data_IF_614429715213
#
_entry.id   IF_614429715213
#
_cell.length_a   1.000
_cell.length_b   1.000
_cell.length_c   1.000
_cell.angle_alpha   90.00
_cell.angle_beta   90.00
_cell.angle_gamma   90.00
#
_symmetry.space_group_name_H-M   'P 1'
#
loop_
_entity.id
_entity.type
_entity.pdbx_description
1 polymer ?
#
# COMPACT_ATOMS: atom_id res chain seq x y z
N UNK A 1 -19.31 -5.98 5.50
CA UNK A 1 -18.55 -4.39 5.50
C UNK A 1 -17.41 -4.72 6.28
N UNK A 2 -17.30 -6.10 7.15
CA UNK A 2 -16.38 -6.06 8.09
C UNK A 2 -14.79 -5.80 7.23
N UNK A 3 -14.86 -6.23 6.25
CA UNK A 3 -13.28 -6.52 4.92
C UNK A 3 -12.82 -5.08 4.91
N UNK A 4 -13.79 -4.15 4.54
CA UNK A 4 -13.63 -2.87 4.61
C UNK A 4 -12.71 -1.98 5.82
N UNK A 5 -13.30 -2.08 6.97
CA UNK A 5 -12.51 -1.90 7.96
C UNK A 5 -11.14 -2.39 8.39
N UNK A 6 -11.25 -3.88 8.09
CA UNK A 6 -9.73 -4.18 8.06
C UNK A 6 -8.85 -3.80 7.21
N UNK A 7 -9.55 -3.23 5.80
CA UNK A 7 -8.33 -3.24 4.98
C UNK A 7 -7.80 -1.66 5.48
N UNK A 8 -8.73 -0.84 6.01
CA UNK A 8 -8.56 0.63 6.41
C UNK A 8 -7.68 0.56 7.61
N UNK A 9 -7.39 -0.10 8.70
CA UNK A 9 -6.71 -0.86 9.91
C UNK A 9 -5.15 -1.07 9.17
N UNK A 10 -5.12 -1.93 7.91
CA UNK A 10 -4.06 -2.08 7.87
C UNK A 10 -3.06 -1.42 6.94
N UNK A 11 -4.32 -1.12 6.14
CA UNK A 11 -3.60 0.02 5.26
C UNK A 11 -3.16 1.68 6.07
N UNK A 12 -3.64 1.59 7.12
CA UNK A 12 -3.09 3.11 8.35
C UNK A 12 -1.56 2.10 9.00
N UNK A 13 -1.86 0.84 9.66
CA UNK A 13 -0.46 0.22 9.68
C UNK A 13 0.80 0.61 8.92
N UNK A 14 0.40 0.50 7.31
CA UNK A 14 1.41 0.69 6.35
C UNK A 14 1.61 2.17 6.46
N UNK A 15 1.17 3.24 6.68
CA UNK A 15 1.47 4.02 6.66
C UNK A 15 0.61 4.63 5.45
N UNK A 16 -0.60 4.27 4.59
CA UNK A 16 -1.06 5.00 4.07
C UNK A 16 -2.49 6.10 3.99
N UNK A 17 -1.64 7.20 3.63
CA UNK A 17 -3.14 8.67 4.09
C UNK A 17 -4.29 8.04 3.42
N UNK A 18 -4.29 7.77 1.99
CA UNK A 18 -5.14 7.29 1.22
C UNK A 18 -5.47 5.89 0.74
N UNK A 19 -6.11 5.18 0.62
CA UNK A 19 -6.32 3.99 -0.22
C UNK A 19 -7.82 4.16 -1.11
N UNK A 20 -7.42 3.81 -2.80
CA UNK A 20 -8.15 3.64 -3.47
C UNK A 20 -8.06 2.10 -4.23
N UNK A 21 -9.38 1.39 -4.04
CA UNK A 21 -9.88 -0.18 -4.81
C UNK A 21 -11.06 0.16 -5.52
N UNK A 22 -9.90 -0.05 -7.16
CA UNK A 22 -10.64 0.27 -8.79
C UNK A 22 -10.23 -0.41 -9.60
N UNK A 23 -10.83 -0.86 -10.77
CA UNK A 23 -10.52 -2.24 -11.64
C UNK A 23 -9.42 -3.22 -11.37
N UNK A 24 -9.90 -3.85 -9.82
CA UNK A 24 -8.45 -4.69 -9.72
C UNK A 24 -7.67 -4.33 -9.40
N UNK A 25 -7.38 -2.95 -9.22
CA UNK A 25 -5.90 -2.46 -8.37
C UNK A 25 -6.69 -2.01 -7.24
N UNK A 26 -5.37 -2.25 -6.16
CA UNK A 26 -5.29 -1.20 -5.34
C UNK A 26 -4.54 -0.31 -4.46
N UNK A 27 -4.68 0.56 -4.49
CA UNK A 27 -3.60 2.03 -4.43
C UNK A 27 -3.59 2.57 -3.33
N UNK A 28 -2.42 2.40 -2.68
CA UNK A 28 -1.58 3.19 -1.41
C UNK A 28 -1.24 4.18 -1.98
N UNK A 29 -1.65 5.89 -0.68
CA UNK A 29 -1.43 6.81 -1.14
C UNK A 29 -0.32 7.10 0.02
N UNK A 30 1.10 7.36 -0.05
CA UNK A 30 1.90 7.85 1.31
C UNK A 30 1.78 9.52 1.58
N UNK A 31 2.00 9.88 2.89
CA UNK A 31 2.30 11.14 2.96
C UNK A 31 2.81 11.94 1.72
N UNK A 32 2.46 13.10 1.94
CA UNK A 32 2.53 13.91 0.37
C UNK A 32 4.30 14.57 1.09
N UNK A 33 4.53 14.65 2.17
CA UNK A 33 5.51 15.29 2.43
C UNK A 33 6.82 14.28 2.67
N UNK A 34 7.38 14.72 1.65
CA UNK A 34 8.48 13.76 1.18
C UNK A 34 9.72 13.74 2.77
N UNK A 35 9.85 14.96 3.66
CA UNK A 35 10.51 15.02 4.63
C UNK A 35 10.10 14.52 5.78
N UNK A 36 8.80 13.48 5.58
CA UNK A 36 8.21 12.93 6.44
C UNK A 36 9.30 11.79 7.41
N UNK A 37 9.25 12.02 8.74
CA UNK A 37 10.32 10.74 9.23
C UNK A 37 9.71 9.32 8.62
N UNK A 38 8.02 9.26 8.41
CA UNK A 38 8.10 8.27 7.72
C UNK A 38 9.02 7.01 6.87
N UNK A 39 9.68 8.11 5.30
CA UNK A 39 10.19 7.33 4.48
C UNK A 39 11.21 7.02 5.11
N UNK A 40 11.78 7.98 6.47
CA UNK A 40 13.11 6.50 7.28
C UNK A 40 12.76 5.44 7.76
N UNK A 41 11.41 5.41 7.84
CA UNK A 41 10.97 3.97 9.13
C UNK A 41 11.30 2.84 8.44
N UNK A 42 11.17 2.07 9.43
CA UNK A 42 11.22 0.24 9.27
C UNK A 42 10.42 0.02 8.32
N UNK A 43 9.18 1.02 8.46
CA UNK A 43 7.73 0.41 8.03
C UNK A 43 7.84 0.04 6.30
N UNK A 44 8.45 1.98 5.93
CA UNK A 44 8.68 1.88 4.50
C UNK A 44 9.89 1.55 3.86
N UNK A 45 10.95 1.17 4.96
CA UNK A 45 11.87 0.09 4.50
C UNK A 45 11.73 -1.08 4.07
N UNK A 46 10.56 -1.87 4.81
CA UNK A 46 9.53 -2.96 4.81
C UNK A 46 8.88 -3.14 3.44
N UNK A 47 8.22 -1.72 2.88
CA UNK A 47 7.21 -1.86 2.09
C UNK A 47 8.16 -1.96 0.59
N UNK A 48 9.31 -1.07 0.72
CA UNK A 48 10.04 -0.93 -0.32
C UNK A 48 10.86 -2.22 -0.60
N UNK A 49 11.85 -2.73 -0.12
CA UNK A 49 12.09 -4.52 0.06
C UNK A 49 10.90 -5.40 -0.70
N UNK A 50 9.53 -5.04 0.25
CA UNK A 50 8.57 -6.07 -0.40
C UNK A 50 8.53 -6.01 -2.13
N UNK A 51 8.35 -4.39 -2.23
CA UNK A 51 8.05 -4.52 -4.02
C UNK A 51 9.27 -4.46 -4.49
N UNK A 52 10.51 -4.23 -4.13
CA UNK A 52 11.36 -5.36 -5.00
C UNK A 52 11.68 -6.37 -5.36
N UNK A 53 11.34 -7.02 -4.14
CA UNK A 53 11.35 -8.50 -4.74
C UNK A 53 10.10 -9.31 -4.88
N UNK A 54 8.77 -8.45 -5.34
CA UNK A 54 7.71 -8.91 -5.59
C UNK A 54 6.71 -8.02 -6.95
N UNK A 55 8.29 -7.46 -7.95
CA UNK A 55 7.43 -6.71 -9.14
C UNK A 55 6.84 -6.63 -9.76
N UNK A 56 5.48 -8.00 -9.97
CA UNK A 56 4.74 -8.73 -10.43
C UNK A 56 3.36 -8.13 -9.40
N UNK A 57 3.34 -8.44 -8.16
CA UNK A 57 2.46 -8.06 -7.36
C UNK A 57 2.23 -6.64 -7.44
N UNK A 58 3.43 -5.89 -7.12
CA UNK A 58 3.08 -4.27 -6.85
C UNK A 58 4.21 -3.51 -7.46
N UNK A 59 3.41 -2.10 -7.45
CA UNK A 59 4.31 -1.43 -7.89
C UNK A 59 4.18 0.14 -7.25
N UNK A 60 5.98 0.55 -6.80
CA UNK A 60 5.82 1.81 -6.24
C UNK A 60 6.33 2.85 -7.17
N UNK A 61 5.39 4.29 -7.32
CA UNK A 61 5.58 5.17 -8.16
C UNK A 61 5.37 6.25 -7.55
N UNK A 62 6.18 7.62 -8.12
CA UNK A 62 5.77 8.81 -7.40
C UNK A 62 5.34 9.33 -8.92
N UNK A 63 3.86 10.25 -8.87
CA UNK A 63 3.31 10.73 -9.87
C UNK A 63 2.00 12.44 -8.73
N UNK A 64 3.18 12.99 -10.05
CA UNK A 64 2.77 14.50 -9.72
C UNK A 64 3.58 14.69 -8.31
N UNK A 65 4.75 14.15 -7.67
CA UNK A 65 4.79 14.35 -6.51
C UNK A 65 4.26 13.51 -5.24
N UNK A 66 3.44 12.75 -6.02
CA UNK A 66 2.73 11.99 -4.79
C UNK A 66 3.33 9.87 -4.96
N UNK A 67 3.81 9.75 -4.03
CA UNK A 67 4.57 8.64 -3.85
C UNK A 67 3.28 7.78 -3.79
N UNK A 68 2.95 6.91 -4.22
CA UNK A 68 1.87 5.57 -4.11
C UNK A 68 2.42 4.59 -4.08
N UNK A 69 1.94 3.51 -4.22
CA UNK A 69 2.15 2.06 -4.42
C UNK A 69 1.21 1.02 -5.27
N UNK A 70 0.59 0.75 -5.80
CA UNK A 70 -0.33 0.06 -6.73
C UNK A 70 -0.03 -1.86 -6.45
N UNK A 71 -0.81 -2.30 -6.31
CA UNK A 71 -1.31 -3.97 -6.11
C UNK A 71 -2.33 -4.08 -7.31
N UNK A 72 -1.87 -4.60 -8.12
CA UNK A 72 -3.01 -5.42 -9.44
C UNK A 72 -3.02 -6.95 -9.38
N UNK A 73 -4.46 -6.90 -9.88
CA UNK A 73 -5.05 -8.37 -10.24
C UNK A 73 -5.87 -8.53 -9.03
N UNK A 74 -6.60 -7.73 -8.22
CA UNK A 74 -7.22 -8.31 -7.30
C UNK A 74 -8.63 -8.22 -7.72
N UNK A 75 -9.14 -8.97 -7.50
CA UNK A 75 -10.92 -9.10 -7.48
C UNK A 75 -11.99 -8.53 -6.64
N UNK A 76 -11.23 -9.06 -5.48
CA UNK A 76 -11.91 -8.62 -4.07
C UNK A 76 -11.58 -7.75 -3.12
N UNK A 77 -12.26 -7.17 -2.23
CA UNK A 77 -11.83 -6.43 -0.86
C UNK A 77 -11.32 -7.93 0.26
N UNK A 78 -11.54 -8.80 0.02
CA UNK A 78 -11.00 -9.70 1.42
C UNK A 78 -9.08 -9.89 0.49
N UNK A 79 -9.58 -10.30 -1.06
CA UNK A 79 -7.65 -10.20 -1.56
C UNK A 79 -6.69 -9.24 -1.38
N UNK A 80 -7.57 -7.42 -1.47
CA UNK A 80 -7.17 -6.60 -1.16
C UNK A 80 -6.56 -6.71 0.60
N UNK A 81 -6.89 -7.27 1.02
CA UNK A 81 -6.77 -7.39 2.88
C UNK A 81 -5.50 -7.99 2.69
N UNK A 82 -5.72 -9.84 2.51
CA UNK A 82 -4.51 -10.69 2.75
C UNK A 82 -3.23 -10.12 1.63
N UNK A 83 -3.62 -8.97 0.36
CA UNK A 83 -2.37 -8.61 -0.10
C UNK A 83 -1.70 -7.63 0.77
N UNK A 84 -2.32 -6.64 1.16
CA UNK A 84 -1.57 -5.77 2.51
C UNK A 84 -1.46 -6.50 3.41
N UNK A 85 -2.22 -7.42 4.47
CA UNK A 85 -1.15 -8.12 5.50
C UNK A 85 -0.07 -8.64 5.32
N UNK A 86 0.00 -9.24 3.49
CA UNK A 86 1.38 -9.90 3.54
C UNK A 86 2.04 -8.85 3.23
N UNK A 87 2.45 -7.31 3.14
CA UNK A 87 3.29 -6.51 3.55
C UNK A 87 3.72 -6.22 4.41
N UNK A 88 2.87 -6.52 5.66
CA UNK A 88 3.13 -6.14 6.87
C UNK A 88 4.11 -7.31 7.86
N UNK A 89 3.55 -8.06 7.07
CA UNK A 89 4.37 -9.85 7.93
C UNK A 89 5.93 -9.66 7.38
#
# INVERSE_FOLDING_TARGET
MLNVLRLQWVAKQLGFEKLSFKKGTLRGYFIADKQSPFFDSNMFNKILHFAQIHPRLCNLKEVKDSLRIAFDGLNTVDEAVEMLELVVR
#
